data_IF_884146607125
#
_entry.id   IF_884146607125
#
_cell.length_a   1.000
_cell.length_b   1.000
_cell.length_c   1.000
_cell.angle_alpha   90.00
_cell.angle_beta   90.00
_cell.angle_gamma   90.00
#
_symmetry.space_group_name_H-M   'P 1'
#
loop_
_entity.id
_entity.type
_entity.pdbx_description
1 polymer ?
#
# COMPACT_ATOMS: atom_id res chain seq x y z
N UNK A 1 12.05 -21.46 -34.40
CA UNK A 1 10.98 -21.55 -33.53
C UNK A 1 11.03 -22.69 -32.65
N UNK A 2 11.35 -22.33 -31.34
CA UNK A 2 10.88 -23.46 -30.32
C UNK A 2 9.85 -23.75 -29.53
N UNK A 3 9.44 -24.61 -30.44
CA UNK A 3 7.88 -25.49 -28.98
C UNK A 3 8.61 -26.44 -28.75
N UNK A 4 7.72 -26.00 -27.29
CA UNK A 4 7.82 -27.13 -26.28
C UNK A 4 6.38 -27.92 -26.06
N UNK A 5 6.72 -29.18 -26.67
CA UNK A 5 5.57 -29.52 -26.60
C UNK A 5 5.53 -30.57 -25.56
N UNK A 6 4.61 -30.60 -23.98
CA UNK A 6 4.64 -31.77 -23.27
C UNK A 6 3.72 -32.60 -22.98
N UNK A 7 4.15 -33.72 -23.70
CA UNK A 7 3.16 -34.89 -24.26
C UNK A 7 2.74 -35.86 -23.10
N UNK A 8 1.91 -35.73 -22.45
CA UNK A 8 1.45 -36.35 -20.86
C UNK A 8 0.60 -37.64 -21.58
N UNK A 9 1.46 -38.46 -21.32
CA UNK A 9 1.11 -40.36 -21.72
C UNK A 9 -0.89 -40.28 -21.48
N UNK A 10 -1.67 -40.98 -21.63
CA UNK A 10 -3.11 -41.34 -21.64
C UNK A 10 -2.94 -42.42 -20.50
N UNK A 11 -3.78 -41.50 -19.35
CA UNK A 11 -3.62 -42.85 -18.29
C UNK A 11 -3.27 -42.45 -16.64
N UNK A 12 -2.30 -41.15 -16.46
CA UNK A 12 -1.77 -40.50 -15.39
C UNK A 12 -2.86 -39.47 -14.68
N UNK A 13 -3.70 -39.93 -13.95
CA UNK A 13 -4.37 -39.12 -12.57
C UNK A 13 -3.16 -38.19 -12.38
N UNK A 14 -3.78 -36.71 -12.61
CA UNK A 14 -3.49 -35.76 -12.20
C UNK A 14 -3.64 -35.02 -10.47
N UNK A 15 -2.40 -36.09 -10.04
CA UNK A 15 -2.33 -35.58 -8.26
C UNK A 15 -1.42 -34.32 -8.90
N UNK A 16 -1.89 -32.70 -8.54
CA UNK A 16 -1.49 -31.78 -8.48
C UNK A 16 -0.97 -32.08 -7.68
N UNK A 17 0.45 -31.92 -6.73
CA UNK A 17 0.90 -31.80 -5.68
C UNK A 17 0.20 -30.30 -4.73
N UNK A 18 -1.06 -30.86 -3.91
CA UNK A 18 -0.87 -29.38 -3.44
C UNK A 18 0.28 -28.86 -2.69
N UNK A 19 0.50 -27.80 -3.86
CA UNK A 19 1.69 -27.02 -3.82
C UNK A 19 2.02 -26.04 -2.11
N UNK A 20 3.10 -25.99 -1.89
CA UNK A 20 3.65 -25.69 -0.50
C UNK A 20 2.43 -24.14 0.06
N UNK A 21 2.09 -24.12 0.70
CA UNK A 21 1.38 -22.79 1.14
C UNK A 21 2.13 -21.92 0.82
N UNK A 22 1.84 -21.04 -0.35
CA UNK A 22 2.38 -19.88 -0.65
C UNK A 22 2.14 -18.55 0.44
N UNK A 23 2.81 -18.73 1.94
CA UNK A 23 2.56 -17.60 3.11
C UNK A 23 3.13 -16.12 2.33
N UNK A 24 2.36 -15.15 2.24
CA UNK A 24 2.51 -13.78 2.10
C UNK A 24 2.05 -12.73 3.00
N UNK A 25 3.27 -12.15 3.54
CA UNK A 25 3.40 -11.08 4.33
C UNK A 25 3.30 -9.87 3.59
N UNK A 26 2.55 -8.72 3.87
CA UNK A 26 2.61 -7.46 3.98
C UNK A 26 3.48 -7.01 4.97
N UNK A 27 5.04 -6.42 4.52
CA UNK A 27 6.13 -6.17 5.53
C UNK A 27 5.81 -4.50 5.86
N UNK A 28 5.50 -3.98 4.76
CA UNK A 28 5.23 -2.20 5.20
C UNK A 28 3.97 -1.45 4.61
N UNK A 29 2.86 -1.99 5.34
CA UNK A 29 1.38 -1.07 5.03
C UNK A 29 1.51 0.22 5.25
N UNK A 30 0.94 1.20 4.56
CA UNK A 30 0.86 2.46 5.33
C UNK A 30 0.10 2.95 6.19
N UNK A 31 0.71 3.51 7.02
CA UNK A 31 0.45 3.53 8.90
C UNK A 31 -0.25 4.58 8.91
N UNK A 32 -1.95 4.56 8.31
CA UNK A 32 -3.17 5.81 8.82
C UNK A 32 -3.22 6.14 10.08
N UNK A 33 -2.56 5.36 10.99
CA UNK A 33 -2.94 5.84 12.67
C UNK A 33 -1.52 6.44 12.96
N UNK A 34 -0.31 6.42 12.31
CA UNK A 34 0.61 7.20 12.34
C UNK A 34 0.36 8.82 11.44
N UNK A 35 -0.34 8.50 10.63
CA UNK A 35 -0.79 10.13 9.81
C UNK A 35 -1.53 10.47 10.87
N UNK A 36 -2.68 9.89 11.43
CA UNK A 36 -3.28 10.71 12.32
C UNK A 36 -3.02 11.64 13.19
N UNK A 37 -2.13 10.65 14.39
CA UNK A 37 -0.56 10.60 15.52
C UNK A 37 -0.28 12.31 14.70
N UNK A 38 0.61 12.06 13.57
CA UNK A 38 1.18 13.61 13.18
C UNK A 38 0.45 14.40 12.83
N UNK A 39 -0.96 14.44 12.67
CA UNK A 39 -1.53 15.59 11.99
C UNK A 39 -2.25 16.16 13.48
N UNK A 40 -2.47 15.23 14.33
CA UNK A 40 -3.22 15.81 15.84
C UNK A 40 -1.97 16.50 16.93
N UNK A 41 -0.58 16.20 16.12
CA UNK A 41 0.68 16.57 16.98
C UNK A 41 0.31 18.56 16.29
N UNK A 42 0.60 18.22 15.38
CA UNK A 42 0.71 19.38 13.94
C UNK A 42 -0.04 20.52 14.39
N UNK A 43 -1.28 20.00 14.50
CA UNK A 43 -2.38 20.88 14.64
C UNK A 43 -2.52 21.39 16.53
N UNK A 44 -1.67 20.31 17.04
CA UNK A 44 -1.78 20.97 18.65
C UNK A 44 -2.79 20.49 18.97
N UNK A 45 -3.75 19.38 18.74
CA UNK A 45 -5.33 18.89 19.26
C UNK A 45 -5.37 18.16 19.87
N UNK A 46 -6.32 18.27 21.25
CA UNK A 46 -6.12 17.29 22.73
C UNK A 46 -6.27 15.21 21.69
N UNK A 47 -6.27 14.40 22.56
CA UNK A 47 -6.23 13.29 22.14
C UNK A 47 -7.65 12.42 21.57
N UNK A 48 -8.01 11.65 20.51
CA UNK A 48 -9.29 11.42 20.55
C UNK A 48 -10.19 12.35 19.45
N UNK A 49 -9.52 13.78 18.74
CA UNK A 49 -9.94 14.27 18.02
C UNK A 49 -9.58 14.13 16.90
N UNK A 50 -8.26 13.50 16.20
CA UNK A 50 -8.14 13.32 14.78
C UNK A 50 -8.48 11.44 14.55
N UNK A 51 -9.54 11.06 13.99
CA UNK A 51 -10.08 10.03 14.17
C UNK A 51 -10.13 9.16 12.64
N UNK A 52 -10.83 8.29 12.87
CA UNK A 52 -11.11 7.35 11.29
C UNK A 52 -12.34 7.70 10.74
N UNK A 53 -12.86 8.49 9.65
CA UNK A 53 -14.13 8.82 9.38
C UNK A 53 -15.50 7.95 9.30
N UNK A 54 -14.90 6.69 9.39
CA UNK A 54 -16.31 6.00 9.48
C UNK A 54 -16.64 5.04 10.73
N UNK A 55 -15.93 5.80 11.34
CA UNK A 55 -16.71 5.30 13.13
C UNK A 55 -17.69 6.07 13.80
N UNK A 56 -19.08 4.96 14.30
CA UNK A 56 -20.09 5.72 14.83
C UNK A 56 -19.84 6.10 15.86
N UNK A 57 -19.21 7.69 15.97
CA UNK A 57 -18.64 8.27 17.63
C UNK A 57 -19.86 9.38 17.71
N UNK A 58 -20.00 9.68 18.54
CA UNK A 58 -20.88 10.58 18.91
C UNK A 58 -19.88 12.06 18.86
N UNK A 59 -21.00 12.73 17.47
CA UNK A 59 -20.61 14.33 17.63
C UNK A 59 -20.68 15.01 18.71
N UNK A 60 -19.40 15.07 19.69
CA UNK A 60 -19.07 16.26 20.53
C UNK A 60 -19.13 17.47 19.88
N UNK A 61 -19.30 18.62 20.82
CA UNK A 61 -19.14 20.13 20.28
C UNK A 61 -18.18 20.59 19.73
N UNK A 62 -17.17 20.03 20.43
CA UNK A 62 -15.64 20.17 19.87
C UNK A 62 -15.38 20.10 18.36
N UNK A 63 -14.33 21.15 18.20
CA UNK A 63 -13.86 20.98 16.63
C UNK A 63 -13.23 19.17 16.34
N UNK A 64 -13.09 18.90 15.91
CA UNK A 64 -12.45 17.03 15.54
C UNK A 64 -12.03 17.16 14.18
N UNK A 65 -11.06 16.21 14.02
CA UNK A 65 -10.60 16.10 12.46
C UNK A 65 -10.78 14.41 12.00
N UNK A 66 -11.63 14.22 11.14
CA UNK A 66 -11.54 13.15 10.25
C UNK A 66 -10.31 12.80 9.15
N UNK A 67 -10.35 11.56 8.79
CA UNK A 67 -9.13 11.44 7.97
C UNK A 67 -9.25 9.52 7.25
N UNK A 68 -9.27 9.99 6.10
CA UNK A 68 -9.93 8.77 4.97
C UNK A 68 -8.94 8.63 3.96
N UNK A 69 -8.75 7.24 3.75
CA UNK A 69 -8.02 6.79 2.41
C UNK A 69 -8.87 6.37 1.04
N UNK A 70 -9.33 7.51 0.73
CA UNK A 70 -10.16 7.08 -0.68
C UNK A 70 -9.97 6.80 -1.33
N UNK A 71 -8.43 6.55 -1.92
CA UNK A 71 -7.57 5.49 -3.16
C UNK A 71 -6.20 5.70 -2.96
N UNK A 72 -5.88 4.44 -3.46
CA UNK A 72 -4.35 4.10 -3.58
C UNK A 72 -4.21 3.68 -4.85
N UNK A 73 -3.56 4.30 -5.70
CA UNK A 73 -3.00 4.20 -7.05
C UNK A 73 -1.28 3.65 -7.29
N UNK A 74 -1.10 2.37 -8.31
CA UNK A 74 0.45 1.96 -8.03
C UNK A 74 0.72 3.33 -9.06
N UNK A 75 2.32 3.86 -8.93
CA UNK A 75 2.93 4.34 -9.37
C UNK A 75 4.02 3.56 -10.21
N UNK A 76 3.90 3.19 -11.21
CA UNK A 76 4.92 2.81 -12.25
C UNK A 76 5.20 1.05 -11.91
N UNK A 77 5.74 0.53 -12.19
CA UNK A 77 5.74 -1.57 -11.81
C UNK A 77 6.17 -1.35 -10.60
N UNK A 78 5.81 -2.90 -10.34
CA UNK A 78 6.47 -3.48 -9.09
C UNK A 78 7.60 -3.53 -9.37
N UNK A 79 8.29 -3.26 -8.34
CA UNK A 79 9.83 -4.42 -8.41
C UNK A 79 10.62 -5.74 -7.29
N UNK A 80 10.34 -6.45 -8.25
CA UNK A 80 10.37 -7.83 -7.52
C UNK A 80 11.90 -8.45 -7.63
N UNK A 81 11.91 -8.79 -6.54
CA UNK A 81 13.66 -9.39 -6.43
C UNK A 81 13.57 -11.01 -5.21
N UNK A 82 14.12 -11.72 -6.22
CA UNK A 82 14.37 -13.37 -5.62
C UNK A 82 15.21 -13.50 -4.74
N UNK A 83 15.15 -13.61 -3.39
CA UNK A 83 16.42 -14.52 -3.22
C UNK A 83 16.96 -16.24 -3.13
N UNK A 84 16.11 -16.81 -3.96
CA UNK A 84 16.36 -17.96 -3.86
C UNK A 84 15.18 -18.81 -3.11
N UNK A 85 14.36 -18.28 -2.13
CA UNK A 85 13.89 -18.74 -1.52
C UNK A 85 12.41 -17.33 -0.97
N UNK A 86 12.21 -16.12 -0.96
CA UNK A 86 11.38 -15.45 -0.93
C UNK A 86 11.75 -14.64 -2.39
N UNK A 87 10.66 -14.23 -2.51
CA UNK A 87 10.25 -13.38 -3.46
C UNK A 87 9.72 -11.96 -2.60
N UNK A 88 10.69 -11.11 -2.71
CA UNK A 88 10.22 -9.68 -2.33
C UNK A 88 9.66 -8.43 -3.53
N UNK A 89 8.59 -8.19 -3.76
CA UNK A 89 7.22 -6.85 -4.36
C UNK A 89 7.61 -5.53 -3.60
N UNK A 90 7.78 -4.72 -4.39
CA UNK A 90 7.96 -3.12 -3.84
C UNK A 90 6.98 -2.63 -5.30
N UNK A 91 5.79 -2.09 -4.55
CA UNK A 91 5.23 -1.15 -5.61
C UNK A 91 5.11 0.16 -4.89
N UNK A 92 5.57 1.13 -5.13
CA UNK A 92 5.08 2.19 -4.84
C UNK A 92 3.91 2.93 -5.70
N UNK A 93 3.19 3.54 -4.69
CA UNK A 93 1.86 3.51 -4.32
C UNK A 93 1.46 5.50 -4.03
N UNK A 94 0.66 5.88 -4.83
CA UNK A 94 0.03 7.30 -4.55
C UNK A 94 -1.48 7.00 -3.93
N UNK A 95 -1.80 7.56 -2.25
CA UNK A 95 -2.42 7.42 -1.59
C UNK A 95 -3.18 9.06 -1.58
N UNK A 96 -4.73 8.77 -1.96
CA UNK A 96 -4.95 9.97 -2.11
C UNK A 96 -6.23 9.74 -0.55
N UNK A 97 -5.57 10.98 -0.08
CA UNK A 97 -6.30 11.08 1.18
C UNK A 97 -7.11 12.03 1.97
N UNK A 98 -8.26 11.94 2.45
CA UNK A 98 -9.29 13.11 2.82
C UNK A 98 -9.07 13.38 4.30
N UNK A 99 -8.81 14.75 4.54
CA UNK A 99 -9.04 15.23 5.78
C UNK A 99 -10.29 16.45 5.87
N UNK A 100 -11.09 15.72 6.47
CA UNK A 100 -12.06 16.70 7.00
C UNK A 100 -11.84 17.45 8.30
N UNK A 101 -12.04 18.60 9.12
CA UNK A 101 -12.66 19.48 9.69
C UNK A 101 -13.74 19.88 10.22
N UNK A 102 -14.13 19.33 11.09
CA UNK A 102 -15.74 19.52 12.05
C UNK A 102 -15.70 20.83 13.22
N UNK A 103 -16.52 21.35 12.90
CA UNK A 103 -17.23 22.47 14.20
C UNK A 103 -16.00 23.69 13.99
N UNK A 104 -16.67 24.78 14.92
CA UNK A 104 -16.07 26.02 14.52
C UNK A 104 -14.68 25.83 14.28
N UNK A 105 -14.58 27.62 13.43
CA UNK A 105 -12.71 27.35 12.66
C UNK A 105 -12.83 26.15 12.11
N UNK A 106 -13.34 25.18 11.70
CA UNK A 106 -13.08 23.79 10.65
C UNK A 106 -12.41 24.27 9.27
N UNK A 107 -12.71 25.60 9.10
CA UNK A 107 -11.97 26.24 7.78
C UNK A 107 -10.44 26.30 8.12
N UNK A 108 -10.23 27.03 8.99
CA UNK A 108 -8.97 27.72 9.42
C UNK A 108 -8.01 26.93 10.07
N UNK A 109 -8.59 25.52 10.51
CA UNK A 109 -7.88 24.00 11.34
C UNK A 109 -7.62 23.58 9.93
N UNK A 110 -7.60 23.70 8.81
CA UNK A 110 -7.60 22.62 7.49
C UNK A 110 -6.72 23.24 6.80
N UNK A 111 -6.51 25.10 6.83
CA UNK A 111 -5.33 25.40 6.30
C UNK A 111 -4.47 25.56 7.20
N UNK A 112 -4.30 25.43 8.40
CA UNK A 112 -3.70 25.70 9.20
C UNK A 112 -2.63 23.83 8.84
N UNK A 113 -3.54 22.56 9.08
CA UNK A 113 -3.26 21.76 8.72
C UNK A 113 -1.99 21.38 7.15
N UNK A 114 -2.60 22.59 6.47
CA UNK A 114 -2.02 22.44 4.79
C UNK A 114 -0.87 22.89 5.05
N UNK A 115 -0.55 24.04 5.37
CA UNK A 115 0.49 25.03 5.83
C UNK A 115 1.64 23.83 6.82
N UNK A 116 1.02 23.46 7.88
CA UNK A 116 1.99 22.71 8.66
C UNK A 116 2.52 21.24 7.98
N UNK A 117 1.70 20.60 7.56
CA UNK A 117 2.38 19.39 6.05
C UNK A 117 3.52 19.41 5.37
N UNK A 118 3.33 21.15 4.95
CA UNK A 118 4.49 21.35 4.24
C UNK A 118 5.60 22.27 4.86
N UNK A 119 5.72 22.19 6.37
CA UNK A 119 6.59 22.64 6.86
C UNK A 119 7.87 21.56 6.93
N UNK A 120 8.59 21.83 7.88
CA UNK A 120 9.80 20.71 8.38
C UNK A 120 9.28 19.74 8.75
N UNK A 121 8.89 19.95 10.09
CA UNK A 121 7.81 19.32 10.77
C UNK A 121 7.06 18.12 10.58
N UNK A 122 6.45 18.79 9.63
CA UNK A 122 5.45 17.67 8.94
C UNK A 122 5.87 17.17 7.73
N UNK A 123 7.27 17.42 7.28
CA UNK A 123 7.86 16.77 5.94
C UNK A 123 8.98 15.59 6.91
N UNK A 124 9.22 15.82 7.93
CA UNK A 124 10.24 14.88 9.12
C UNK A 124 9.25 13.92 9.74
N UNK A 125 8.03 14.21 10.07
CA UNK A 125 6.85 13.63 10.66
C UNK A 125 6.36 11.71 9.21
N UNK A 126 5.85 12.76 8.04
CA UNK A 126 5.79 11.85 7.04
C UNK A 126 6.80 11.03 6.80
N UNK A 127 8.11 11.70 6.61
CA UNK A 127 9.84 10.66 6.66
C UNK A 127 9.18 9.67 7.40
N UNK A 128 9.46 10.25 8.51
CA UNK A 128 9.17 8.91 9.53
C UNK A 128 8.31 7.96 9.55
N UNK A 129 7.34 8.15 8.96
CA UNK A 129 5.98 7.40 8.39
C UNK A 129 6.22 6.62 6.72
N UNK A 130 7.59 6.86 6.49
CA UNK A 130 8.54 6.34 5.10
C UNK A 130 7.24 6.69 4.22
N UNK A 131 7.16 7.87 3.81
CA UNK A 131 6.14 8.69 3.08
C UNK A 131 6.35 10.10 2.68
N UNK A 132 6.10 10.29 1.50
CA UNK A 132 6.17 11.44 0.88
C UNK A 132 5.06 12.16 0.90
N UNK A 133 4.84 13.90 0.89
CA UNK A 133 3.82 14.44 0.41
C UNK A 133 4.19 15.15 -0.76
N UNK A 134 3.09 14.94 -1.93
CA UNK A 134 3.13 15.13 -2.99
C UNK A 134 2.43 16.31 -3.94
N UNK A 135 1.20 16.30 -3.05
CA UNK A 135 0.67 17.94 -3.06
C UNK A 135 -0.53 17.38 -2.04
N UNK A 136 -1.01 19.19 -1.99
CA UNK A 136 -2.52 19.02 -0.80
C UNK A 136 -3.16 20.04 -1.87
N UNK A 137 -4.58 19.75 -1.92
CA UNK A 137 -5.42 20.32 -2.83
C UNK A 137 -5.94 21.53 -1.74
N UNK A 138 -6.36 23.04 -2.34
CA UNK A 138 -6.90 23.63 -1.79
C UNK A 138 -8.15 23.03 -0.61
N UNK A 139 -7.88 23.84 -0.05
CA UNK A 139 -9.47 23.80 1.19
C UNK A 139 -10.46 24.34 0.52
N UNK A 140 -11.56 23.19 1.00
CA UNK A 140 -12.44 23.46 0.56
C UNK A 140 -13.49 23.78 1.67
N UNK A 141 -14.45 24.77 1.59
CA UNK A 141 -15.70 24.80 2.47
C UNK A 141 -17.10 24.19 2.23
N UNK A 142 -17.46 23.64 2.90
CA UNK A 142 -18.55 22.29 2.88
C UNK A 142 -19.36 22.21 3.92
N UNK A 143 -19.62 23.56 4.20
CA UNK A 143 -20.44 23.97 6.01
C UNK A 143 -21.54 23.83 5.41
N UNK A 144 -22.90 23.19 5.80
CA UNK A 144 -24.10 23.20 4.96
C UNK A 144 -24.65 23.03 6.73
N UNK A 145 -26.34 23.17 6.26
CA UNK A 145 -27.78 23.09 7.20
C UNK A 145 -27.70 21.65 7.28
N UNK A 146 -27.45 21.04 8.49
CA UNK A 146 -28.28 19.40 8.55
C UNK A 146 -28.62 19.36 9.64
N UNK A 147 -30.26 18.88 9.21
CA UNK A 147 -31.08 18.35 10.32
C UNK A 147 -31.61 19.68 11.36
N UNK A 148 -31.73 20.73 10.70
CA UNK A 148 -32.07 21.95 11.35
C UNK A 148 -31.25 22.45 12.16
N UNK A 149 -29.58 22.06 12.25
CA UNK A 149 -28.50 22.96 12.29
C UNK A 149 -27.49 23.17 11.34
N UNK A 150 -26.69 23.80 12.02
CA UNK A 150 -25.49 24.90 11.15
C UNK A 150 -24.04 24.17 11.66
N UNK A 151 -23.86 23.50 10.49
CA UNK A 151 -22.45 21.93 10.80
C UNK A 151 -21.26 22.74 9.81
N UNK A 152 -20.69 23.60 10.46
CA UNK A 152 -19.04 23.91 9.93
C UNK A 152 -18.31 22.81 9.46
N UNK A 153 -17.88 23.05 8.72
CA UNK A 153 -17.13 21.85 7.76
C UNK A 153 -16.17 22.18 6.69
N UNK A 154 -15.03 21.84 6.65
CA UNK A 154 -14.03 22.18 6.00
C UNK A 154 -13.28 20.86 5.40
N UNK A 155 -12.59 20.90 4.27
CA UNK A 155 -11.89 20.01 3.40
C UNK A 155 -10.52 19.77 2.85
N UNK A 156 -9.27 19.18 3.49
CA UNK A 156 -8.57 19.20 2.04
C UNK A 156 -8.27 17.64 1.41
N UNK A 157 -7.35 17.62 0.43
CA UNK A 157 -7.47 15.99 0.65
C UNK A 157 -5.59 16.34 -0.01
N UNK A 158 -5.00 15.20 0.08
CA UNK A 158 -3.69 14.93 0.75
C UNK A 158 -3.33 13.88 -0.56
N UNK A 159 -2.11 14.04 -1.51
CA UNK A 159 -1.85 12.92 -2.43
C UNK A 159 -0.37 12.67 -1.34
N UNK A 160 0.08 11.27 -1.39
CA UNK A 160 1.34 11.03 -0.56
C UNK A 160 1.88 9.55 -1.30
N UNK A 161 2.82 9.65 -1.16
CA UNK A 161 3.64 8.90 -2.07
C UNK A 161 4.31 7.63 -0.89
N UNK A 162 3.91 5.99 -1.32
CA UNK A 162 4.41 5.46 -0.37
C UNK A 162 4.97 3.82 -1.02
N UNK A 163 6.34 3.47 -0.63
CA UNK A 163 6.41 1.83 -0.80
C UNK A 163 5.90 0.99 -0.19
N UNK A 164 4.81 0.01 -0.86
CA UNK A 164 4.37 -0.86 -0.29
C UNK A 164 5.14 -2.33 -0.52
N UNK A 165 5.80 -2.91 0.47
CA UNK A 165 6.49 -3.86 0.40
C UNK A 165 5.60 -5.32 0.82
N UNK A 166 5.46 -6.02 0.03
CA UNK A 166 5.28 -7.70 0.29
C UNK A 166 6.17 -8.48 0.27
N UNK A 167 5.90 -9.41 0.66
CA UNK A 167 6.82 -11.08 1.03
C UNK A 167 6.25 -12.43 0.78
N UNK A 168 6.84 -12.92 -0.22
CA UNK A 168 5.71 -14.34 -0.26
C UNK A 168 6.94 -15.69 -0.89
N UNK A 169 6.75 -16.53 0.04
CA UNK A 169 7.38 -17.59 -0.19
C UNK A 169 7.00 -18.13 -1.43
N UNK A 170 8.26 -18.55 -2.44
CA UNK A 170 8.09 -19.28 -3.37
C UNK A 170 8.83 -20.87 -3.43
N UNK A 171 8.55 -21.75 -4.18
CA UNK A 171 9.15 -23.10 -4.05
C UNK A 171 10.34 -22.89 -5.27
N UNK A 172 11.52 -22.68 -4.88
CA UNK A 172 12.52 -22.65 -5.61
C UNK A 172 12.53 -24.05 -6.56
N UNK A 173 13.56 -24.10 -7.79
CA UNK A 173 13.39 -25.50 -8.75
C UNK A 173 14.78 -25.50 -7.73
N UNK A 174 14.53 -26.86 -7.72
CA UNK A 174 15.99 -27.40 -7.53
C UNK A 174 16.71 -28.50 -8.55
N UNK A 175 15.89 -28.57 -9.58
CA UNK A 175 16.80 -29.41 -10.77
C UNK A 175 15.88 -29.17 -11.93
N UNK A 176 16.61 -29.18 -13.25
CA UNK A 176 15.71 -29.00 -13.98
C UNK A 176 16.58 -29.91 -15.58
N UNK A 177 15.55 -30.91 -16.09
CA UNK A 177 16.53 -31.87 -17.22
C UNK A 177 15.42 -31.49 -18.59
N UNK A 178 16.33 -31.13 -18.90
CA UNK A 178 16.48 -30.05 -20.65
C UNK A 178 16.90 -31.53 -21.44
N UNK A 179 16.00 -31.79 -22.34
CA UNK A 179 16.13 -32.88 -23.40
C UNK A 179 15.92 -32.03 -24.62
N UNK A 180 17.28 -32.12 -25.51
CA UNK A 180 16.87 -31.58 -27.09
C UNK A 180 17.10 -32.73 -27.75
N UNK A 181 15.83 -32.51 -28.39
CA UNK A 181 15.34 -33.24 -29.76
C UNK A 181 15.24 -32.76 -30.71
N UNK A 182 16.29 -33.31 -31.84
CA UNK A 182 15.91 -32.72 -33.74
C UNK A 182 15.20 -34.12 -34.50
N UNK A 183 14.79 -32.99 -35.35
CA UNK A 183 14.00 -33.92 -36.61
C UNK A 183 14.82 -35.49 -36.73
N UNK A 184 15.83 -35.12 -36.31
CA UNK A 184 16.77 -36.51 -36.88
C UNK A 184 17.16 -37.80 -35.66
N UNK A 185 16.76 -37.21 -34.36
CA UNK A 185 16.89 -38.18 -33.21
C UNK A 185 17.13 -36.82 -31.87
N UNK A 186 17.22 -37.68 -30.46
CA UNK A 186 18.16 -37.00 -29.26
C UNK A 186 19.30 -36.74 -29.53
N UNK A 187 19.96 -35.18 -29.64
CA UNK A 187 21.27 -34.83 -29.24
C UNK A 187 21.74 -34.29 -27.89
N UNK A 188 21.04 -34.29 -26.99
CA UNK A 188 21.80 -34.05 -25.64
C UNK A 188 20.79 -34.20 -24.59
N UNK A 189 21.21 -34.90 -23.65
CA UNK A 189 20.04 -34.13 -21.83
C UNK A 189 20.96 -33.79 -21.12
N UNK A 190 20.78 -32.49 -20.75
CA UNK A 190 21.88 -31.60 -19.79
C UNK A 190 20.25 -31.65 -18.42
N UNK A 191 20.93 -31.98 -17.18
CA UNK A 191 20.49 -31.85 -16.29
C UNK A 191 21.32 -30.44 -15.35
N UNK A 192 20.40 -29.59 -14.88
CA UNK A 192 21.23 -28.52 -14.70
C UNK A 192 20.52 -28.33 -12.49
N UNK A 193 21.40 -28.61 -11.98
CA UNK A 193 21.24 -28.50 -10.47
C UNK A 193 21.36 -27.13 -9.93
N UNK A 194 20.40 -26.57 -9.08
CA UNK A 194 20.78 -25.24 -8.35
C UNK A 194 22.02 -25.67 -7.28
N UNK A 195 22.65 -24.71 -7.13
CA UNK A 195 23.86 -24.82 -6.38
C UNK A 195 23.45 -24.63 -4.96
N UNK A 196 23.95 -25.99 -4.35
CA UNK A 196 23.95 -25.69 -2.83
C UNK A 196 24.25 -24.49 -2.28
N UNK A 197 23.52 -23.71 -1.55
CA UNK A 197 23.99 -22.31 -0.53
C UNK A 197 24.59 -22.99 0.63
N UNK A 198 25.91 -22.67 0.62
CA UNK A 198 26.35 -23.01 2.31
C UNK A 198 25.81 -21.77 3.25
#
# INVERSE_FOLDING_TARGET
>A
VIWCTTRTPPGASRNFPTGPSMATTTVSPFDMTGLRTLLRRLLALPEGTVRPADQAAPCGAAPFVTVKRLRSSPLGAACCVFDGRQQSITCAYLHHISVNAYGTGAYELVLQAQALLSCEAGTAGLRALRAGLVSVTAAQDLSAIVGGGYEARARIELQITHHHRVVTTLAAVDSADIHIHTRTGHIASVTMTAPETQ
#
